data_IF_282295963624
#
_entry.id   IF_282295963624
#
_cell.length_a   1.000
_cell.length_b   1.000
_cell.length_c   1.000
_cell.angle_alpha   90.00
_cell.angle_beta   90.00
_cell.angle_gamma   90.00
#
_symmetry.space_group_name_H-M   'P 1'
#
loop_
_entity.id
_entity.type
_entity.pdbx_description
1 polymer ?
#
# COMPACT_ATOMS: atom_id res chain seq x y z
N UNK A 1 -10.64 -11.78 -29.46
CA UNK A 1 -11.85 -10.81 -29.29
C UNK A 1 -12.73 -11.22 -28.01
N UNK A 2 -12.06 -10.84 -26.95
CA UNK A 2 -12.32 -11.19 -25.70
C UNK A 2 -13.66 -11.05 -25.40
N UNK A 3 -14.58 -11.87 -24.28
CA UNK A 3 -15.75 -11.75 -23.84
C UNK A 3 -15.67 -11.64 -22.73
N UNK A 4 -16.28 -10.24 -22.39
CA UNK A 4 -16.50 -10.34 -20.54
C UNK A 4 -17.23 -10.75 -20.25
N UNK A 5 -17.53 -11.30 -18.94
CA UNK A 5 -18.46 -12.08 -17.97
C UNK A 5 -18.56 -11.00 -16.62
N UNK A 6 -19.57 -10.49 -16.44
CA UNK A 6 -19.91 -9.71 -15.29
C UNK A 6 -20.74 -10.36 -14.02
N UNK A 7 -20.48 -10.29 -12.87
CA UNK A 7 -20.93 -10.42 -11.87
C UNK A 7 -22.54 -11.11 -12.32
N UNK A 8 -23.37 -10.56 -12.95
CA UNK A 8 -24.46 -10.33 -12.67
C UNK A 8 -24.91 -11.41 -14.18
N UNK A 9 -24.04 -11.54 -14.71
CA UNK A 9 -24.24 -12.71 -15.85
C UNK A 9 -24.06 -11.69 -16.82
N UNK A 10 -24.42 -10.57 -17.55
CA UNK A 10 -23.80 -9.79 -18.50
C UNK A 10 -22.90 -10.21 -18.79
N UNK A 11 -23.47 -10.69 -20.28
CA UNK A 11 -21.67 -10.82 -21.23
C UNK A 11 -21.55 -9.42 -21.98
N UNK A 12 -20.08 -8.83 -22.11
CA UNK A 12 -19.79 -7.48 -22.69
C UNK A 12 -19.02 -8.11 -24.02
N UNK A 13 -18.81 -8.25 -25.44
CA UNK A 13 -18.04 -8.68 -26.68
C UNK A 13 -17.53 -7.22 -27.21
N UNK A 14 -15.89 -7.41 -27.19
CA UNK A 14 -14.81 -6.32 -28.15
C UNK A 14 -14.32 -7.28 -28.63
N UNK A 15 -13.92 -5.93 -29.84
CA UNK A 15 -13.23 -6.52 -30.94
C UNK A 15 -11.83 -6.25 -30.97
N UNK A 16 -11.20 -5.65 -29.93
CA UNK A 16 -9.78 -5.64 -29.28
C UNK A 16 -9.91 -5.64 -27.92
N UNK A 17 -8.45 -5.84 -27.45
CA UNK A 17 -8.07 -5.88 -25.86
C UNK A 17 -9.01 -4.68 -25.50
N UNK A 18 -9.30 -5.49 -23.79
CA UNK A 18 -10.16 -4.05 -23.00
C UNK A 18 -9.32 -4.18 -21.88
N UNK A 19 -9.80 -2.62 -20.95
CA UNK A 19 -8.72 -2.37 -20.11
C UNK A 19 -10.20 -2.57 -18.82
N UNK A 20 -10.21 -2.59 -17.27
CA UNK A 20 -11.45 -2.56 -16.11
C UNK A 20 -11.71 -1.27 -16.03
N UNK A 21 -11.04 -0.18 -16.66
CA UNK A 21 -11.75 1.14 -16.31
C UNK A 21 -12.72 1.67 -17.51
N UNK A 22 -12.56 1.21 -18.65
CA UNK A 22 -13.32 1.17 -20.14
C UNK A 22 -14.67 0.17 -19.29
N UNK A 23 -14.31 -0.89 -19.34
CA UNK A 23 -15.65 -1.99 -18.45
C UNK A 23 -16.12 -0.86 -17.33
N UNK A 24 -15.62 -0.57 -16.61
CA UNK A 24 -16.42 0.13 -15.41
C UNK A 24 -17.26 1.48 -15.94
N UNK A 25 -16.26 2.13 -16.99
CA UNK A 25 -17.45 3.45 -17.74
C UNK A 25 -18.59 3.12 -18.45
N UNK A 26 -18.24 1.52 -18.95
CA UNK A 26 -19.18 0.95 -19.89
C UNK A 26 -20.62 0.29 -19.07
N UNK A 27 -20.25 0.32 -17.54
CA UNK A 27 -21.03 -0.12 -16.61
C UNK A 27 -21.99 1.11 -16.15
N UNK A 28 -21.53 2.07 -15.65
CA UNK A 28 -21.78 3.55 -15.46
C UNK A 28 -20.59 4.43 -14.79
N UNK A 29 -20.56 5.73 -14.97
CA UNK A 29 -19.80 6.94 -15.05
C UNK A 29 -19.55 6.76 -13.48
N UNK A 30 -20.22 6.68 -12.39
CA UNK A 30 -20.03 6.62 -11.44
C UNK A 30 -19.34 5.10 -10.57
N UNK A 31 -19.25 3.77 -11.18
CA UNK A 31 -17.95 3.13 -11.21
C UNK A 31 -16.85 3.19 -11.26
N UNK A 32 -16.81 4.06 -12.51
CA UNK A 32 -15.56 4.15 -13.23
C UNK A 32 -15.16 5.00 -12.26
N UNK A 33 -16.06 5.85 -11.54
CA UNK A 33 -15.01 7.00 -10.88
C UNK A 33 -14.83 6.22 -9.47
N UNK A 34 -15.37 5.35 -8.95
CA UNK A 34 -15.15 4.61 -7.89
C UNK A 34 -14.08 2.92 -7.73
N UNK A 35 -13.72 2.86 -9.49
CA UNK A 35 -12.75 1.86 -9.31
C UNK A 35 -11.78 2.19 -8.65
N UNK A 36 -11.26 1.12 -8.33
CA UNK A 36 -9.81 1.00 -7.86
C UNK A 36 -8.78 0.15 -8.48
N UNK A 37 -9.33 -1.24 -8.79
CA UNK A 37 -8.96 -2.34 -9.24
C UNK A 37 -9.92 -3.36 -9.92
N UNK A 38 -9.64 -4.41 -10.92
CA UNK A 38 -10.20 -5.45 -10.84
C UNK A 38 -9.77 -6.46 -10.52
N UNK A 39 -11.02 -7.45 -10.50
CA UNK A 39 -10.92 -8.94 -10.72
C UNK A 39 -10.52 -10.08 -11.46
N UNK A 40 -9.68 -10.55 -12.51
CA UNK A 40 -10.38 -11.02 -13.58
C UNK A 40 -9.46 -12.55 -13.27
N UNK A 41 -10.75 -13.46 -13.83
CA UNK A 41 -10.99 -14.71 -12.86
C UNK A 41 -10.63 -15.37 -11.83
N UNK A 42 -10.81 -14.46 -11.08
CA UNK A 42 -10.35 -14.79 -9.13
C UNK A 42 -8.98 -13.82 -9.55
N UNK A 43 -7.95 -13.71 -9.64
CA UNK A 43 -6.85 -12.54 -9.13
C UNK A 43 -7.13 -11.34 -9.58
N UNK A 44 -6.84 -10.29 -8.58
CA UNK A 44 -6.73 -9.09 -8.70
C UNK A 44 -5.56 -8.60 -9.91
N UNK A 45 -5.75 -7.60 -10.29
CA UNK A 45 -5.32 -6.81 -11.37
C UNK A 45 -5.57 -5.21 -11.43
N UNK A 46 -4.45 -4.62 -11.95
CA UNK A 46 -4.39 -3.33 -12.02
C UNK A 46 -6.01 -3.27 -12.61
N UNK A 47 -6.65 -1.60 -12.93
CA UNK A 47 -7.68 -1.11 -13.72
C UNK A 47 -7.21 -1.39 -14.96
N UNK A 48 -6.07 -0.68 -15.20
CA UNK A 48 -5.24 -0.55 -16.59
C UNK A 48 -4.85 -1.73 -17.18
N UNK A 49 -4.82 -2.69 -16.41
CA UNK A 49 -4.78 -4.36 -17.01
C UNK A 49 -5.52 -5.04 -18.30
N UNK A 50 -4.29 -4.92 -19.83
CA UNK A 50 -5.50 -5.63 -20.72
C UNK A 50 -5.75 -6.81 -20.66
N UNK A 51 -6.89 -7.01 -20.83
CA UNK A 51 -7.68 -8.42 -20.86
C UNK A 51 -7.80 -8.58 -22.71
N UNK A 52 -7.26 -9.73 -22.62
CA UNK A 52 -7.06 -10.23 -23.97
C UNK A 52 -7.61 -11.44 -24.61
N UNK A 53 -8.38 -11.87 -23.89
CA UNK A 53 -8.88 -13.65 -23.46
C UNK A 53 -10.52 -13.65 -23.07
N UNK A 54 -11.48 -14.52 -22.89
CA UNK A 54 -12.62 -14.55 -22.49
C UNK A 54 -12.52 -14.42 -21.08
N UNK A 55 -13.05 -13.76 -20.09
CA UNK A 55 -12.37 -13.80 -18.68
C UNK A 55 -13.51 -13.29 -17.87
N UNK A 56 -13.83 -13.90 -16.62
CA UNK A 56 -15.33 -12.92 -15.65
C UNK A 56 -14.34 -11.79 -15.04
N UNK A 57 -14.77 -10.67 -15.18
CA UNK A 57 -14.43 -9.72 -14.99
C UNK A 57 -15.48 -9.08 -13.27
N UNK A 58 -15.13 -8.58 -12.08
CA UNK A 58 -15.28 -7.68 -10.98
C UNK A 58 -14.79 -7.07 -11.14
N UNK A 59 -15.57 -5.27 -10.96
CA UNK A 59 -14.92 -4.06 -10.71
C UNK A 59 -15.04 -4.39 -9.18
N UNK A 60 -13.41 -3.56 -8.36
CA UNK A 60 -13.35 -3.59 -7.23
C UNK A 60 -13.41 -2.02 -6.92
N UNK A 61 -14.26 -2.17 -5.33
CA UNK A 61 -14.50 0.07 -5.33
C UNK A 61 -13.95 -0.30 -3.88
N UNK A 62 -13.70 0.70 -2.81
CA UNK A 62 -13.50 1.22 -1.81
C UNK A 62 -14.54 0.25 -0.39
N UNK A 63 -15.91 -0.05 -1.10
CA UNK A 63 -16.60 -0.93 -0.48
C UNK A 63 -16.06 -2.47 -0.26
N UNK A 64 -15.64 -2.88 -1.06
CA UNK A 64 -15.40 -4.20 -1.02
C UNK A 64 -13.49 -4.30 -0.27
N UNK A 65 -13.46 -5.39 0.48
CA UNK A 65 -12.83 -5.51 1.60
C UNK A 65 -11.45 -6.08 0.60
N UNK A 66 -11.05 -5.98 -0.36
CA UNK A 66 -9.82 -6.13 -1.49
C UNK A 66 -9.87 -4.72 -1.91
N UNK A 67 -10.58 -3.97 -1.99
CA UNK A 67 -10.54 -2.46 -2.59
C UNK A 67 -9.55 -2.31 -1.19
N UNK A 68 -10.25 -2.04 -0.30
CA UNK A 68 -9.57 -1.56 0.86
C UNK A 68 -8.26 -1.80 1.79
N UNK A 69 -7.82 -3.17 1.29
CA UNK A 69 -6.22 -3.77 1.23
C UNK A 69 -5.79 -2.67 0.08
N UNK A 70 -6.17 -2.87 -1.07
CA UNK A 70 -5.06 -1.92 -2.09
C UNK A 70 -5.18 -0.74 -2.11
N UNK A 71 -5.95 0.10 -1.22
CA UNK A 71 -5.94 1.52 -0.86
C UNK A 71 -4.70 1.33 0.25
N UNK A 72 -4.72 0.62 1.71
CA UNK A 72 -3.89 0.13 2.32
C UNK A 72 -2.37 0.06 2.04
N UNK A 73 -2.32 -0.54 0.55
CA UNK A 73 -0.99 -0.69 -0.12
C UNK A 73 -0.13 0.19 -0.63
N UNK A 74 -1.13 0.85 -1.29
CA UNK A 74 -0.64 2.26 -1.74
C UNK A 74 -1.00 3.24 -0.83
N UNK A 75 -1.13 3.07 0.18
CA UNK A 75 -1.08 4.49 1.41
C UNK A 75 0.56 3.92 2.01
N UNK A 76 1.08 2.52 2.41
CA UNK A 76 2.32 2.44 2.43
C UNK A 76 3.32 3.00 1.76
N UNK A 77 2.90 3.13 0.74
CA UNK A 77 3.98 3.22 -0.82
C UNK A 77 4.12 4.84 -0.79
N UNK A 78 3.11 5.24 -0.67
CA UNK A 78 3.36 7.24 -0.64
C UNK A 78 3.62 7.59 0.51
N UNK A 79 3.48 6.42 1.62
CA UNK A 79 4.56 6.95 3.04
C UNK A 79 5.84 6.56 2.53
N UNK A 80 6.44 5.52 1.78
CA UNK A 80 7.73 5.64 1.90
C UNK A 80 8.34 6.20 0.56
N UNK A 81 7.23 6.97 -0.20
CA UNK A 81 7.99 8.09 -1.10
C UNK A 81 7.66 9.35 -0.55
N UNK A 82 7.08 9.56 0.82
CA UNK A 82 7.29 10.64 1.23
C UNK A 82 8.46 10.69 2.08
N UNK A 83 8.47 9.07 3.25
CA UNK A 83 9.94 9.36 3.76
C UNK A 83 11.09 9.62 3.09
N UNK A 84 11.56 8.92 2.13
CA UNK A 84 12.43 9.00 1.21
C UNK A 84 12.45 10.77 0.60
N UNK A 85 11.47 11.60 0.50
CA UNK A 85 11.48 12.87 0.28
C UNK A 85 11.60 13.77 1.08
N UNK A 86 11.59 13.46 2.18
CA UNK A 86 11.83 14.27 3.40
C UNK A 86 13.20 13.64 4.02
N UNK A 87 13.42 12.71 4.15
CA UNK A 87 15.00 12.16 4.64
C UNK A 87 15.27 11.43 3.84
N UNK A 88 16.40 11.68 2.91
CA UNK A 88 17.08 11.60 1.61
C UNK A 88 18.42 10.43 2.47
N UNK A 89 18.66 9.65 1.83
CA UNK A 89 19.29 8.05 2.49
C UNK A 89 18.79 7.18 3.01
N UNK A 90 17.58 8.10 3.30
CA UNK A 90 16.28 6.69 4.36
C UNK A 90 16.14 5.43 3.27
N UNK A 91 16.51 3.96 3.41
CA UNK A 91 16.49 3.13 2.34
C UNK A 91 14.84 2.14 2.99
N UNK A 92 14.28 2.24 1.74
CA UNK A 92 13.06 1.02 2.45
C UNK A 92 13.09 -0.55 1.43
N UNK A 93 12.34 -1.27 2.67
CA UNK A 93 12.23 -2.71 2.63
C UNK A 93 11.09 -3.19 2.12
N UNK A 94 10.27 -3.42 2.83
CA UNK A 94 9.07 -4.10 2.58
C UNK A 94 7.82 -3.24 3.74
N UNK A 95 6.58 -3.23 2.88
CA UNK A 95 5.68 -2.28 3.26
C UNK A 95 4.28 -2.69 3.12
N UNK A 96 3.92 -4.05 3.92
CA UNK A 96 3.06 -5.16 3.70
C UNK A 96 1.59 -4.25 4.47
N UNK A 97 0.35 -4.91 4.01
CA UNK A 97 -1.10 -4.63 4.78
C UNK A 97 -1.46 -5.49 6.12
N UNK A 98 -1.50 -4.93 7.13
CA UNK A 98 -2.07 -5.70 8.04
C UNK A 98 -3.81 -5.65 8.04
N UNK A 99 -4.37 -5.97 8.94
CA UNK A 99 -6.06 -6.33 9.47
C UNK A 99 -6.44 -4.68 9.62
N UNK A 100 -6.06 -3.84 10.30
CA UNK A 100 -6.73 -2.56 10.08
C UNK A 100 -5.66 -1.28 9.53
N UNK A 101 -4.72 -1.63 8.87
CA UNK A 101 -3.31 -0.45 8.51
C UNK A 101 -2.49 -1.07 7.78
N UNK A 102 -1.40 -1.02 7.99
CA UNK A 102 -0.29 -1.13 6.94
C UNK A 102 1.01 -0.95 7.73
N UNK A 103 2.03 -1.31 7.54
CA UNK A 103 3.34 -0.70 7.77
C UNK A 103 4.58 -0.50 7.09
N UNK A 104 5.63 0.23 7.03
CA UNK A 104 6.15 0.26 6.17
C UNK A 104 7.77 0.13 7.16
N UNK A 105 9.42 -0.90 6.82
CA UNK A 105 10.19 -0.74 7.47
C UNK A 105 11.39 -0.21 6.97
N UNK A 106 11.96 1.13 7.64
CA UNK A 106 12.92 1.90 6.93
C UNK A 106 14.21 1.60 7.71
N UNK A 107 15.65 1.52 6.78
CA UNK A 107 16.73 1.76 7.28
C UNK A 107 16.99 3.21 7.64
N UNK A 108 17.41 3.73 8.77
CA UNK A 108 17.58 5.39 9.16
C UNK A 108 18.55 5.13 10.08
N UNK A 109 19.66 6.05 9.67
CA UNK A 109 20.58 5.90 11.62
C UNK A 109 19.74 6.80 12.29
N UNK A 110 19.29 8.08 11.81
CA UNK A 110 18.17 8.72 13.43
C UNK A 110 17.26 7.88 13.27
N UNK A 111 16.61 7.65 14.85
CA UNK A 111 14.82 7.52 14.94
C UNK A 111 14.40 8.64 14.65
N UNK A 112 13.04 7.97 14.24
CA UNK A 112 11.52 8.93 13.82
C UNK A 112 11.31 9.27 14.98
N UNK A 113 10.82 10.52 14.87
CA UNK A 113 10.14 11.38 15.89
C UNK A 113 8.97 11.49 15.65
N UNK A 114 7.97 11.26 16.78
CA UNK A 114 6.66 12.23 16.61
C UNK A 114 6.10 12.98 15.60
N UNK A 115 7.15 13.63 15.66
CA UNK A 115 7.07 15.37 15.11
C UNK A 115 7.18 14.72 13.21
N UNK A 116 7.93 13.86 13.38
CA UNK A 116 8.69 13.62 11.88
C UNK A 116 6.73 12.71 11.22
N UNK A 117 6.65 12.29 11.85
CA UNK A 117 5.27 11.61 11.60
C UNK A 117 4.30 12.60 11.13
N UNK A 118 4.41 13.53 11.76
CA UNK A 118 3.19 14.73 11.27
C UNK A 118 3.67 15.28 9.79
N UNK A 119 4.77 15.53 9.82
CA UNK A 119 5.29 15.85 8.24
C UNK A 119 4.90 14.66 7.45
N UNK A 120 5.73 13.72 7.59
CA UNK A 120 5.19 12.51 6.69
C UNK A 120 3.72 12.53 6.07
N UNK A 121 3.04 12.48 7.09
CA UNK A 121 1.04 12.65 6.78
C UNK A 121 1.23 14.12 6.05
N UNK A 122 1.54 15.05 6.48
CA UNK A 122 1.99 16.57 5.34
C UNK A 122 2.08 15.75 3.94
N UNK A 123 3.80 15.63 4.42
CA UNK A 123 3.84 15.16 2.39
C UNK A 123 3.21 13.94 1.89
N UNK A 124 2.86 12.91 2.56
CA UNK A 124 1.51 12.33 2.18
C UNK A 124 0.37 12.72 1.03
N UNK A 125 -0.14 13.62 2.23
CA UNK A 125 -1.64 14.50 1.27
C UNK A 125 -0.93 15.49 0.48
N UNK A 126 0.27 16.00 0.72
CA UNK A 126 0.38 16.41 -0.75
C UNK A 126 0.91 15.74 -2.15
N UNK A 127 1.51 14.31 -2.10
CA UNK A 127 1.61 13.62 -2.85
C UNK A 127 -0.25 12.92 -3.33
N UNK A 128 -0.56 12.87 -2.66
CA UNK A 128 -1.83 12.65 -2.85
C UNK A 128 -3.06 13.47 -3.73
N UNK A 129 -2.86 14.88 -3.29
CA UNK A 129 -3.46 16.10 -3.98
C UNK A 129 -2.63 16.11 -5.64
N UNK A 130 -1.52 15.69 -5.66
CA UNK A 130 -0.29 15.68 -6.98
C UNK A 130 -1.27 14.81 -7.75
N UNK A 131 -2.18 13.54 -7.45
CA UNK A 131 -2.80 12.64 -8.34
C UNK A 131 -1.71 11.52 -9.48
N UNK A 132 -0.66 11.67 -8.54
CA UNK A 132 0.55 11.06 -9.21
C UNK A 132 0.20 9.80 -9.94
N UNK A 133 0.12 9.56 -11.21
CA UNK A 133 -0.47 8.44 -11.92
C UNK A 133 0.57 7.17 -11.26
N UNK A 134 0.20 6.05 -11.42
CA UNK A 134 0.35 4.97 -11.15
C UNK A 134 1.19 3.79 -12.35
N UNK A 135 2.31 3.58 -12.94
CA UNK A 135 2.78 2.84 -13.77
C UNK A 135 3.46 1.26 -13.29
N UNK A 136 3.23 0.46 -13.82
CA UNK A 136 3.66 -0.98 -13.63
C UNK A 136 4.23 -1.30 -15.36
N UNK A 137 6.01 -1.99 -14.74
CA UNK A 137 6.89 -2.53 -15.58
C UNK A 137 7.57 -3.94 -15.14
N UNK A 138 8.15 -4.73 -15.81
CA UNK A 138 8.29 -5.87 -15.80
C UNK A 138 9.87 -5.81 -16.26
N UNK A 139 10.33 -5.74 -15.55
CA UNK A 139 12.09 -5.28 -15.22
C UNK A 139 12.54 -7.18 -15.18
N UNK A 140 13.69 -7.10 -16.34
CA UNK A 140 14.72 -8.14 -15.96
C UNK A 140 15.88 -8.09 -14.79
N UNK A 141 15.95 -9.29 -14.23
CA UNK A 141 16.30 -9.38 -12.69
C UNK A 141 17.73 -8.56 -12.70
N UNK A 142 18.59 -9.32 -13.68
CA UNK A 142 20.05 -8.18 -13.36
C UNK A 142 19.71 -6.70 -13.98
N UNK A 143 19.03 -6.41 -14.64
CA UNK A 143 18.70 -5.18 -14.58
C UNK A 143 18.48 -4.53 -13.10
N UNK A 144 17.15 -4.85 -12.55
CA UNK A 144 16.40 -4.66 -11.56
C UNK A 144 17.59 -4.66 -10.32
N UNK A 145 18.25 -5.25 -9.77
CA UNK A 145 19.64 -5.79 -9.01
C UNK A 145 20.77 -4.45 -8.94
N UNK A 146 20.96 -4.63 -10.64
CA UNK A 146 21.71 -3.69 -10.34
C UNK A 146 21.39 -1.70 -10.29
N UNK A 147 20.06 -1.69 -10.74
CA UNK A 147 19.24 -0.01 -10.65
C UNK A 147 19.35 0.03 -9.10
N UNK A 148 18.58 -1.09 -8.52
CA UNK A 148 18.37 -0.66 -6.90
C UNK A 148 20.00 -0.63 -6.25
N UNK A 149 20.61 -1.39 -6.67
CA UNK A 149 22.70 -1.11 -5.95
C UNK A 149 22.62 -0.04 -6.53
N UNK A 150 22.52 0.54 -8.09
CA UNK A 150 23.36 2.20 -8.15
C UNK A 150 22.42 3.30 -7.41
N UNK A 151 21.78 3.17 -6.92
CA UNK A 151 20.91 4.16 -6.25
C UNK A 151 20.54 4.04 -4.93
N UNK A 152 21.31 3.02 -4.20
CA UNK A 152 21.57 2.82 -2.63
C UNK A 152 20.75 1.93 -1.60
N UNK A 153 19.93 1.23 -2.42
CA UNK A 153 18.87 0.58 -2.00
C UNK A 153 19.06 -1.22 -1.76
N UNK A 154 20.19 -1.14 -0.95
CA UNK A 154 20.94 -2.74 -0.75
C UNK A 154 19.79 -3.45 -0.60
N UNK A 155 18.90 -2.92 0.50
CA UNK A 155 17.31 -4.20 0.84
C UNK A 155 16.52 -4.31 -0.20
N UNK A 156 16.45 -3.70 -1.42
CA UNK A 156 15.65 -3.96 -2.38
C UNK A 156 16.40 -4.72 -3.55
N UNK A 157 17.54 -4.53 -3.01
CA UNK A 157 18.31 -5.62 -4.23
C UNK A 157 19.11 -7.13 -3.55
N UNK A 158 18.44 -7.16 -2.42
CA UNK A 158 19.14 -8.05 -1.65
C UNK A 158 17.54 -8.82 -1.64
N UNK A 159 16.54 -8.28 -1.63
CA UNK A 159 15.01 -8.95 -1.75
C UNK A 159 14.66 -9.57 -3.05
N UNK A 160 15.36 -8.67 -4.35
CA UNK A 160 15.25 -9.51 -5.49
C UNK A 160 15.93 -10.75 -5.93
N UNK A 161 17.33 -10.66 -5.04
CA UNK A 161 18.18 -11.85 -5.61
C UNK A 161 17.57 -13.14 -4.66
N UNK A 162 16.56 -13.00 -3.84
CA UNK A 162 15.54 -14.08 -3.11
C UNK A 162 14.41 -14.86 -3.74
N UNK A 163 13.82 -13.73 -4.42
CA UNK A 163 12.95 -13.94 -5.42
C UNK A 163 13.07 -14.69 -5.97
N UNK A 164 12.30 -16.31 -6.36
CA UNK A 164 12.71 -17.42 -7.21
C UNK A 164 12.81 -16.89 -8.32
N UNK A 165 13.47 -17.13 -9.66
CA UNK A 165 14.06 -17.10 -11.56
C UNK A 165 12.88 -16.93 -11.62
N UNK A 166 11.67 -17.81 -11.50
CA UNK A 166 10.84 -18.54 -12.44
C UNK A 166 9.52 -17.09 -12.59
N UNK A 167 9.72 -16.50 -11.25
CA UNK A 167 8.83 -14.94 -10.83
C UNK A 167 9.21 -14.00 -11.46
N UNK A 168 8.07 -13.24 -12.30
CA UNK A 168 8.34 -11.93 -12.69
C UNK A 168 8.37 -10.92 -11.84
N UNK A 169 9.34 -9.85 -12.04
CA UNK A 169 9.68 -9.15 -11.47
C UNK A 169 9.25 -7.81 -11.83
N UNK A 170 8.24 -7.59 -11.34
CA UNK A 170 7.54 -6.12 -11.53
C UNK A 170 7.66 -4.89 -10.59
N UNK A 171 7.98 -3.48 -11.17
CA UNK A 171 8.42 -1.85 -10.28
C UNK A 171 6.87 -1.29 -10.82
N UNK A 172 6.94 -0.85 -9.84
CA UNK A 172 5.86 0.67 -9.85
C UNK A 172 6.39 1.87 -9.23
N UNK A 173 6.00 2.41 -10.38
CA UNK A 173 6.45 3.99 -10.87
C UNK A 173 5.20 4.88 -10.05
N UNK A 174 5.47 5.24 -8.94
CA UNK A 174 4.75 6.56 -8.67
C UNK A 174 5.12 8.06 -9.27
N UNK A 175 4.55 8.15 -10.47
CA UNK A 175 5.59 9.73 -10.97
C UNK A 175 6.21 9.20 -11.50
N UNK A 176 7.19 10.58 -12.08
CA UNK A 176 8.48 10.52 -12.90
C UNK A 176 9.47 9.82 -11.82
N UNK A 177 9.65 10.44 -10.53
CA UNK A 177 10.74 10.44 -9.83
C UNK A 177 10.79 9.53 -8.68
N UNK A 178 9.44 8.58 -8.25
CA UNK A 178 10.08 7.34 -7.27
C UNK A 178 9.15 5.89 -7.69
N UNK A 179 9.64 4.98 -7.29
CA UNK A 179 9.41 3.46 -7.89
C UNK A 179 9.62 2.65 -7.07
N UNK A 180 9.35 1.52 -7.04
CA UNK A 180 9.37 0.31 -5.82
C UNK A 180 9.10 -1.01 -6.63
N UNK A 181 10.10 -2.05 -6.08
CA UNK A 181 9.10 -3.62 -6.27
C UNK A 181 8.10 -4.03 -5.72
N UNK A 182 7.47 -4.52 -6.31
CA UNK A 182 6.10 -4.86 -5.70
C UNK A 182 5.18 -5.58 -6.54
N UNK A 183 4.38 -6.78 -6.13
CA UNK A 183 3.59 -7.25 -6.92
C UNK A 183 2.41 -7.03 -7.40
N UNK A 184 2.00 -5.75 -6.75
CA UNK A 184 0.95 -5.15 -6.80
C UNK A 184 -0.57 -5.90 -6.60
N UNK A 185 -1.34 -5.49 -6.91
CA UNK A 185 -2.10 -4.33 -7.56
C UNK A 185 -1.76 -3.11 -7.11
N UNK A 186 -1.80 -2.29 -8.27
CA UNK A 186 -1.82 -1.04 -7.36
C UNK A 186 -2.85 -0.14 -7.79
N UNK A 187 -3.52 1.40 -7.21
CA UNK A 187 -4.46 2.16 -8.10
C UNK A 187 -3.86 2.64 -8.95
N UNK A 188 -4.68 3.37 -9.80
CA UNK A 188 -4.01 3.99 -10.89
C UNK A 188 -3.56 5.40 -10.75
N UNK A 189 -3.76 5.58 -9.35
CA UNK A 189 -3.23 7.66 -9.45
C UNK A 189 -3.05 7.07 -7.82
N UNK A 190 -1.97 8.26 -6.89
CA UNK A 190 -2.33 8.42 -5.58
C UNK A 190 -3.18 9.43 -5.19
N UNK A 191 -4.54 10.02 -6.06
CA UNK A 191 -5.68 10.54 -5.63
C UNK A 191 -7.05 9.40 -5.04
N UNK A 192 -6.68 8.28 -5.65
CA UNK A 192 -7.84 7.06 -5.62
C UNK A 192 -7.63 6.88 -3.90
N UNK A 193 -6.55 7.03 -2.90
CA UNK A 193 -6.11 6.54 -1.63
C UNK A 193 -7.13 7.58 -0.91
N UNK A 194 -7.08 9.02 -0.88
CA UNK A 194 -8.06 9.60 -0.68
C UNK A 194 -7.63 10.30 0.43
N UNK A 195 -7.62 11.02 1.85
CA UNK A 195 -7.15 11.67 3.23
C UNK A 195 -7.53 10.70 4.41
N UNK A 196 -8.50 9.95 4.39
CA UNK A 196 -8.49 8.90 5.13
C UNK A 196 -7.51 8.17 5.97
N UNK A 197 -6.49 8.34 5.89
CA UNK A 197 -5.38 8.30 6.91
C UNK A 197 -5.12 9.10 8.21
N UNK A 198 -3.96 8.03 8.76
CA UNK A 198 -3.18 8.63 10.08
C UNK A 198 -2.01 7.85 10.41
N UNK A 199 -0.81 8.00 10.67
CA UNK A 199 0.38 7.48 11.14
C UNK A 199 0.12 7.51 12.23
N UNK A 200 0.31 6.05 12.76
CA UNK A 200 0.09 5.80 14.19
C UNK A 200 1.34 5.78 15.09
N UNK A 201 2.33 4.71 14.77
CA UNK A 201 3.73 4.97 15.92
C UNK A 201 4.48 4.43 15.16
N UNK A 202 5.83 4.38 15.69
CA UNK A 202 7.24 4.11 15.53
C UNK A 202 7.45 2.72 16.12
N UNK A 203 7.99 1.99 15.83
CA UNK A 203 9.01 0.74 16.49
C UNK A 203 9.97 0.15 15.58
N UNK A 204 10.86 -0.53 16.39
CA UNK A 204 12.16 -1.02 15.78
C UNK A 204 11.18 -2.61 15.34
N UNK A 205 12.27 -3.13 14.42
CA UNK A 205 11.55 -4.35 13.95
C UNK A 205 13.50 -4.83 13.17
N UNK A 206 13.57 -6.02 14.06
CA UNK A 206 14.77 -6.75 13.19
C UNK A 206 14.43 -7.45 11.50
N UNK A 207 15.25 -7.13 10.83
CA UNK A 207 15.54 -6.89 9.16
C UNK A 207 15.52 -8.70 9.27
N UNK A 208 14.30 -9.12 8.65
CA UNK A 208 14.04 -10.78 7.98
C UNK A 208 13.48 -11.17 9.27
N UNK A 209 12.95 -10.42 10.66
CA UNK A 209 12.58 -10.67 11.73
C UNK A 209 13.77 -11.75 12.64
N UNK A 210 14.87 -11.74 12.63
CA UNK A 210 16.29 -11.88 12.61
C UNK A 210 17.29 -10.88 13.88
N UNK A 211 17.36 -11.48 14.85
CA UNK A 211 17.93 -10.31 16.40
C UNK A 211 19.35 -10.19 15.54
N UNK A 212 19.70 -10.77 14.88
CA UNK A 212 21.29 -10.96 14.40
C UNK A 212 22.02 -9.60 13.08
N UNK A 213 20.10 -9.49 12.64
CA UNK A 213 20.34 -8.39 11.67
C UNK A 213 20.66 -6.84 11.99
N UNK A 214 20.30 -6.52 11.46
CA UNK A 214 20.01 -4.28 11.43
C UNK A 214 18.64 -4.66 12.08
N UNK A 215 18.62 -3.72 12.97
CA UNK A 215 17.13 -2.94 13.40
C UNK A 215 16.83 -1.70 12.55
N UNK A 216 15.99 -2.29 12.17
CA UNK A 216 15.04 -1.18 10.86
C UNK A 216 14.01 -0.10 12.09
N UNK A 217 13.60 0.82 11.37
CA UNK A 217 12.46 1.52 12.07
C UNK A 217 10.94 1.57 11.21
N UNK A 218 9.91 1.13 11.89
CA UNK A 218 8.86 0.68 11.58
C UNK A 218 7.83 1.61 11.77
N UNK A 219 7.46 1.88 10.90
CA UNK A 219 6.41 2.88 11.35
C UNK A 219 4.54 2.46 10.72
N UNK A 220 3.87 2.63 11.78
CA UNK A 220 2.64 2.05 11.56
C UNK A 220 1.57 3.13 11.12
N UNK A 221 0.76 3.01 10.11
CA UNK A 221 -0.31 3.50 9.63
C UNK A 221 -2.03 2.89 9.27
N UNK A 222 -2.80 3.47 9.39
CA UNK A 222 -3.85 2.72 9.13
C UNK A 222 -4.92 4.22 7.90
N UNK A 223 -5.73 3.23 6.89
CA UNK A 223 -5.89 4.02 5.91
C UNK A 223 -7.67 3.29 5.67
N UNK A 224 -8.97 3.88 5.33
CA UNK A 224 -9.96 3.83 5.23
C UNK A 224 -10.67 4.47 4.01
N UNK A 225 -11.99 3.85 3.89
CA UNK A 225 -12.68 4.42 2.54
C UNK A 225 -13.20 5.78 2.89
N UNK A 226 -13.16 6.15 4.15
CA UNK A 226 -13.94 7.51 3.75
C UNK A 226 -13.38 8.19 5.66
N UNK A 227 -13.41 9.42 5.93
CA UNK A 227 -12.83 9.99 7.02
C UNK A 227 -13.93 8.97 8.07
N UNK A 228 -15.17 9.47 8.19
CA UNK A 228 -16.13 8.82 8.74
C UNK A 228 -15.40 7.13 9.40
N UNK A 229 -15.13 6.88 8.84
CA UNK A 229 -14.64 5.09 9.25
C UNK A 229 -13.19 5.21 9.73
N UNK A 230 -12.32 6.31 9.51
CA UNK A 230 -11.18 6.61 10.27
C UNK A 230 -11.93 7.00 11.77
N UNK A 231 -12.19 8.06 11.91
CA UNK A 231 -12.34 8.44 12.84
C UNK A 231 -13.14 7.39 13.83
N UNK A 232 -14.11 6.58 13.28
CA UNK A 232 -14.57 5.80 13.89
C UNK A 232 -13.83 4.54 14.53
N UNK A 233 -12.93 4.45 13.54
CA UNK A 233 -11.48 3.42 14.05
C UNK A 233 -10.76 4.38 15.24
N UNK A 234 -10.21 5.35 15.27
CA UNK A 234 -9.64 6.03 15.91
C UNK A 234 -10.28 6.18 17.43
N UNK A 235 -11.53 6.43 17.44
CA UNK A 235 -12.07 6.51 18.54
C UNK A 235 -12.22 5.15 19.34
N UNK A 236 -12.59 4.10 18.64
CA UNK A 236 -12.33 2.76 19.08
C UNK A 236 -10.86 2.28 20.05
N UNK A 237 -9.47 3.26 19.70
CA UNK A 237 -8.27 2.70 19.95
C UNK A 237 -8.02 3.52 21.20
N UNK A 238 -9.19 5.03 20.90
CA UNK A 238 -8.49 5.62 22.24
C UNK A 238 -9.27 4.95 23.49
N UNK A 239 -10.49 4.78 23.26
CA UNK A 239 -11.55 4.04 24.00
C UNK A 239 -11.22 2.61 24.90
N UNK A 240 -10.08 1.73 23.91
CA UNK A 240 -9.58 0.52 24.10
C UNK A 240 -8.14 1.03 25.11
N UNK A 241 -7.66 1.98 24.79
CA UNK A 241 -6.70 2.15 25.30
C UNK A 241 -6.96 3.20 26.85
N UNK A 242 -7.80 3.92 27.04
CA UNK A 242 -8.56 4.08 28.15
C UNK A 242 -9.18 2.91 29.10
N UNK A 243 -8.93 1.61 28.52
CA UNK A 243 -9.88 0.36 29.38
C UNK A 243 -8.70 -0.45 29.39
N UNK A 244 -7.89 -0.02 29.17
CA UNK A 244 -6.34 -0.98 29.30
C UNK A 244 -6.03 -1.47 31.28
N UNK A 245 -6.47 -2.58 31.39
CA UNK A 245 -6.67 -2.93 33.17
C UNK A 245 -5.54 -2.56 33.82
N UNK A 246 -4.20 -2.62 32.63
CA UNK A 246 -2.42 -2.01 33.11
C UNK A 246 -2.60 -0.58 33.48
N UNK A 247 -3.10 -0.27 32.90
CA UNK A 247 -3.21 1.52 33.55
C UNK A 247 -4.15 1.44 34.61
N UNK A 248 -5.45 1.35 34.15
CA UNK A 248 -6.90 1.49 35.04
C UNK A 248 -5.99 1.09 36.74
N UNK A 249 -5.39 -0.35 36.36
CA UNK A 249 -5.00 -1.10 37.98
C UNK A 249 -3.87 0.18 38.48
N UNK A 250 -3.58 0.90 38.47
CA UNK A 250 -2.27 1.66 38.81
C UNK A 250 -2.83 2.80 38.72
N UNK A 251 -3.57 2.90 38.07
CA UNK A 251 -4.45 4.65 38.80
C UNK A 251 -5.33 3.97 39.79
N UNK A 252 -5.99 3.01 39.72
CA UNK A 252 -6.79 2.69 40.70
C UNK A 252 -5.82 1.74 42.36
N UNK A 253 -5.16 1.81 41.79
CA UNK A 253 -4.09 1.65 43.35
C UNK A 253 -4.46 0.07 43.47
N UNK A 254 -4.63 -0.87 42.77
CA UNK A 254 -5.38 -2.16 42.48
C UNK A 254 -3.74 -3.33 42.73
N UNK A 255 -3.06 -3.20 41.93
CA UNK A 255 -1.08 -3.71 41.95
C UNK A 255 -0.50 -2.54 41.89
N UNK A 256 0.76 -3.69 42.45
CA UNK A 256 2.13 -2.76 42.15
C UNK A 256 3.01 -3.70 41.57
N UNK A 257 3.66 -3.13 40.17
CA UNK A 257 5.19 -4.09 40.16
C UNK A 257 6.05 -3.89 40.74
N UNK A 258 6.41 -5.19 41.61
CA UNK A 258 8.19 -5.08 42.46
C UNK A 258 8.88 -5.71 41.17
N UNK A 259 9.68 -4.48 41.08
CA UNK A 259 11.06 -4.37 40.56
C UNK A 259 11.82 -5.24 41.10
#
# INVERSE_FOLDING_TARGET
MPNIILPDGKKLNFEKKIDGLKIAGLISSSLAKQALVMEVDGILKDLNHEITKDSKVRIITSKNKEGLEVIRHDAAHIMAMAVQQLFPGTQVTIGPVIENGFYYDFARKEPFTSDDLLKIETRMSEIIDQDVKTKREVWERKKAINHFKKIGEKYKAEIIESIPDSEELSIYHHGETWHDLCRGPHLSSSGKIGKAFKLTKVSGAYWRGNSDNEMLQRIYGTCWGSKKELDEYLNRLEEAEKRDHRKLGKEMDLFHFRE
#
